data_IF_547232397244
#
_entry.id   IF_547232397244
#
_cell.length_a   1.000
_cell.length_b   1.000
_cell.length_c   1.000
_cell.angle_alpha   90.00
_cell.angle_beta   90.00
_cell.angle_gamma   90.00
#
_symmetry.space_group_name_H-M   'P 1'
#
loop_
_entity.id
_entity.type
_entity.pdbx_description
1 polymer ?
#
# COMPACT_ATOMS: atom_id res chain seq x y z
N UNK A 1 -45.13 28.49 -69.90
CA UNK A 1 -44.49 27.30 -69.07
C UNK A 1 -43.25 27.21 -69.21
N UNK A 2 -42.43 27.23 -68.04
CA UNK A 2 -40.87 26.74 -67.84
C UNK A 2 -40.33 26.90 -66.74
N UNK A 3 -40.12 25.25 -66.45
CA UNK A 3 -40.09 24.34 -65.12
C UNK A 3 -38.24 25.11 -64.55
N UNK A 4 -38.27 25.35 -63.56
CA UNK A 4 -37.21 25.66 -63.06
C UNK A 4 -36.49 24.64 -62.24
N UNK A 5 -35.07 24.25 -62.80
CA UNK A 5 -33.92 23.10 -61.97
C UNK A 5 -33.71 23.06 -61.09
N UNK A 6 -33.72 22.47 -60.15
CA UNK A 6 -33.28 22.03 -58.58
C UNK A 6 -31.91 21.98 -58.38
N UNK A 7 -31.17 22.99 -57.71
CA UNK A 7 -29.45 22.84 -57.89
C UNK A 7 -29.34 21.94 -56.68
N UNK A 8 -28.53 20.91 -57.07
CA UNK A 8 -28.11 19.67 -55.93
C UNK A 8 -26.94 20.56 -55.38
N UNK A 9 -26.30 20.63 -53.90
CA UNK A 9 -25.02 21.45 -53.40
C UNK A 9 -24.58 19.89 -53.39
N UNK A 10 -22.97 20.02 -53.52
CA UNK A 10 -21.42 19.51 -53.02
C UNK A 10 -21.40 19.98 -51.99
N UNK A 11 -20.58 19.87 -51.14
CA UNK A 11 -19.43 20.15 -49.99
C UNK A 11 -18.26 20.08 -50.81
N UNK A 12 -17.54 20.88 -50.85
CA UNK A 12 -15.81 21.33 -51.07
C UNK A 12 -15.28 21.16 -50.10
N UNK A 13 -13.86 19.75 -50.51
CA UNK A 13 -12.99 19.84 -49.48
C UNK A 13 -11.99 21.04 -49.69
N UNK A 14 -11.39 21.39 -48.31
CA UNK A 14 -10.38 22.00 -48.24
C UNK A 14 -9.61 21.76 -47.03
N UNK A 15 -8.42 21.48 -47.19
CA UNK A 15 -7.43 20.90 -46.18
C UNK A 15 -6.79 22.51 -45.56
N UNK A 16 -5.87 22.04 -44.33
CA UNK A 16 -5.10 22.76 -43.49
C UNK A 16 -5.56 23.40 -43.05
N UNK A 17 -5.44 23.51 -40.90
CA UNK A 17 -4.38 24.37 -40.55
C UNK A 17 -4.80 23.88 -39.12
N UNK A 18 -3.72 23.24 -38.70
CA UNK A 18 -3.54 22.59 -37.46
C UNK A 18 -3.23 23.60 -36.45
N UNK A 19 -4.33 23.90 -35.85
CA UNK A 19 -4.20 24.76 -34.79
C UNK A 19 -4.66 24.09 -33.06
N UNK A 20 -3.77 24.43 -32.33
CA UNK A 20 -3.70 23.60 -30.91
C UNK A 20 -4.39 24.31 -30.38
N UNK A 21 -5.62 24.75 -29.93
CA UNK A 21 -6.29 25.03 -28.18
C UNK A 21 -7.05 24.36 -27.51
N UNK A 22 -7.00 22.95 -26.88
CA UNK A 22 -7.35 22.22 -26.11
C UNK A 22 -7.15 22.98 -24.77
N UNK A 23 -8.33 24.18 -24.23
CA UNK A 23 -8.54 25.03 -22.85
C UNK A 23 -8.48 23.75 -22.25
N UNK A 24 -7.81 23.43 -21.78
CA UNK A 24 -7.55 22.16 -20.19
C UNK A 24 -8.61 23.09 -19.42
N UNK A 25 -9.42 22.93 -19.39
CA UNK A 25 -10.73 23.27 -17.74
C UNK A 25 -9.75 22.59 -16.93
N UNK A 26 -8.87 23.18 -15.89
CA UNK A 26 -8.62 23.08 -15.12
C UNK A 26 -10.05 23.03 -14.03
N UNK A 27 -10.78 21.32 -14.04
CA UNK A 27 -11.74 21.52 -12.89
C UNK A 27 -10.72 20.77 -11.91
N UNK A 28 -10.82 22.22 -10.97
CA UNK A 28 -10.03 22.02 -9.57
C UNK A 28 -10.67 20.98 -8.47
N UNK A 29 -10.23 19.51 -9.02
CA UNK A 29 -10.79 18.67 -7.90
C UNK A 29 -10.55 19.04 -6.37
N UNK A 30 -12.00 19.68 -5.83
CA UNK A 30 -11.90 19.93 -4.35
C UNK A 30 -11.36 19.14 -3.46
N UNK A 31 -10.20 19.45 -3.69
CA UNK A 31 -9.25 19.00 -2.26
C UNK A 31 -10.56 19.08 -1.24
N UNK A 32 -10.67 17.77 -0.14
CA UNK A 32 -11.36 18.01 0.70
C UNK A 32 -11.00 19.14 1.72
N UNK A 33 -11.05 19.94 2.03
CA UNK A 33 -10.66 21.24 2.65
C UNK A 33 -11.01 21.31 3.85
N UNK A 34 -10.90 20.23 4.69
CA UNK A 34 -10.65 20.26 6.12
C UNK A 34 -10.06 19.06 6.84
N UNK A 35 -9.70 19.16 7.96
CA UNK A 35 -8.94 18.46 8.89
C UNK A 35 -9.04 16.93 8.77
N UNK A 36 -10.76 16.57 8.48
CA UNK A 36 -11.37 15.40 8.16
C UNK A 36 -10.47 14.54 6.75
N UNK A 37 -9.73 15.54 5.92
CA UNK A 37 -9.65 15.31 4.35
C UNK A 37 -8.43 14.64 4.79
N UNK A 38 -7.30 15.55 5.50
CA UNK A 38 -5.69 14.93 5.69
C UNK A 38 -5.59 14.04 7.24
N UNK A 39 -6.73 13.95 7.66
CA UNK A 39 -6.26 13.21 9.01
C UNK A 39 -6.50 11.52 8.61
N UNK A 40 -6.56 10.96 7.45
CA UNK A 40 -6.44 9.13 7.28
C UNK A 40 -5.07 9.47 6.78
N UNK A 41 -4.52 10.11 6.27
CA UNK A 41 -3.20 10.63 5.63
C UNK A 41 -2.23 10.69 6.33
N UNK A 42 -2.68 11.55 7.99
CA UNK A 42 -1.91 11.54 9.04
C UNK A 42 -1.71 10.50 9.61
N UNK A 43 -2.49 9.38 9.80
CA UNK A 43 -2.63 8.18 10.92
C UNK A 43 -1.67 7.06 9.66
N UNK A 44 -1.76 7.35 8.47
CA UNK A 44 -0.90 6.47 7.76
C UNK A 44 0.31 6.65 7.91
N UNK A 45 1.01 8.05 7.84
CA UNK A 45 2.47 8.45 8.07
C UNK A 45 2.76 8.08 9.75
N UNK A 46 1.83 8.78 10.57
CA UNK A 46 1.95 8.16 11.84
C UNK A 46 2.06 6.45 12.19
N UNK A 47 1.38 5.75 11.63
CA UNK A 47 1.53 4.70 11.96
C UNK A 47 3.18 4.09 11.26
N UNK A 48 3.41 4.53 9.72
CA UNK A 48 4.60 4.27 9.64
C UNK A 48 5.95 4.12 10.13
N UNK A 49 5.36 5.47 10.96
CA UNK A 49 7.36 5.62 11.94
C UNK A 49 6.99 5.08 12.96
N UNK A 50 5.50 4.48 13.41
CA UNK A 50 5.41 3.93 14.81
C UNK A 50 5.82 2.18 14.31
N UNK A 51 5.78 1.84 13.16
CA UNK A 51 5.74 0.44 12.59
C UNK A 51 7.40 0.43 12.51
N UNK A 52 8.28 1.83 11.93
CA UNK A 52 9.72 1.61 11.89
C UNK A 52 10.27 1.53 13.43
N UNK A 53 9.83 2.51 13.86
CA UNK A 53 10.57 2.36 15.31
C UNK A 53 10.22 1.10 16.46
N UNK A 54 9.03 1.16 15.94
CA UNK A 54 8.63 -0.90 16.87
C UNK A 54 9.91 -1.86 16.29
N UNK A 55 9.74 -2.18 14.60
CA UNK A 55 10.57 -2.72 14.45
C UNK A 55 12.11 -3.04 14.20
N UNK A 56 12.35 -2.01 14.63
CA UNK A 56 13.90 -1.58 15.10
C UNK A 56 14.21 -2.29 16.24
N UNK A 57 13.19 -1.57 17.41
CA UNK A 57 13.30 -2.12 18.82
C UNK A 57 12.93 -3.90 19.02
N UNK A 58 12.19 -4.51 17.97
CA UNK A 58 12.36 -5.26 18.10
C UNK A 58 13.56 -6.34 17.50
N UNK A 59 14.25 -5.42 16.31
CA UNK A 59 15.57 -5.91 15.45
C UNK A 59 16.67 -6.15 17.05
N UNK A 60 16.76 -4.96 17.41
CA UNK A 60 18.13 -4.66 18.56
C UNK A 60 17.65 -4.78 19.48
N UNK A 61 16.51 -4.98 20.14
CA UNK A 61 16.18 -5.63 21.49
C UNK A 61 15.18 -6.05 22.06
N UNK A 62 14.97 -7.65 21.00
CA UNK A 62 13.91 -8.29 21.04
C UNK A 62 13.10 -8.62 22.54
N UNK A 63 14.30 -9.07 23.38
CA UNK A 63 13.96 -8.90 25.07
C UNK A 63 12.32 -8.48 25.47
N UNK A 64 12.72 -7.48 24.87
CA UNK A 64 11.53 -6.47 25.91
C UNK A 64 10.01 -6.85 25.49
N UNK A 65 9.96 -7.04 24.18
CA UNK A 65 8.72 -7.82 23.51
C UNK A 65 8.21 -9.20 23.37
N UNK A 66 9.19 -10.09 23.94
CA UNK A 66 9.03 -11.18 24.03
C UNK A 66 9.05 -11.99 22.56
N UNK A 67 8.70 -13.22 22.14
CA UNK A 67 8.53 -14.09 21.12
C UNK A 67 7.27 -13.79 20.20
N UNK A 68 6.56 -14.49 21.12
CA UNK A 68 5.09 -14.12 20.78
C UNK A 68 4.80 -12.94 19.83
N UNK A 69 5.41 -11.45 20.28
CA UNK A 69 5.28 -10.53 19.21
C UNK A 69 5.78 -10.30 18.50
N UNK A 70 6.99 -10.46 18.67
CA UNK A 70 8.39 -11.14 17.16
C UNK A 70 7.63 -11.77 15.84
N UNK A 71 6.59 -12.80 16.47
CA UNK A 71 6.11 -14.01 15.67
C UNK A 71 5.11 -13.39 14.75
N UNK A 72 3.83 -12.30 15.84
CA UNK A 72 2.49 -11.61 15.57
C UNK A 72 3.39 -10.36 14.36
N UNK A 73 4.37 -10.03 14.42
CA UNK A 73 4.55 -8.62 13.47
C UNK A 73 5.38 -9.40 12.27
N UNK A 74 5.93 -10.79 12.64
CA UNK A 74 6.19 -11.13 11.04
C UNK A 74 4.89 -11.45 10.24
N UNK A 75 3.72 -12.11 10.75
CA UNK A 75 2.89 -12.44 10.61
C UNK A 75 2.49 -11.37 9.78
N UNK A 76 1.76 -9.77 10.76
CA UNK A 76 1.64 -9.06 9.83
C UNK A 76 2.24 -8.16 8.41
N UNK A 77 3.69 -8.45 8.85
CA UNK A 77 4.25 -7.47 7.34
C UNK A 77 4.47 -8.90 6.25
N UNK A 78 3.62 -10.07 6.34
CA UNK A 78 3.39 -11.01 5.76
C UNK A 78 2.15 -10.86 4.61
N UNK A 79 1.06 -10.41 5.78
CA UNK A 79 -0.19 -9.84 5.39
C UNK A 79 -0.63 -8.27 4.61
N UNK A 80 0.94 -7.90 4.75
CA UNK A 80 0.47 -6.63 4.32
C UNK A 80 1.39 -6.81 2.75
N UNK A 81 1.57 -7.58 2.49
CA UNK A 81 1.54 -7.89 0.86
C UNK A 81 0.22 -8.39 0.33
N UNK A 82 -0.70 -8.83 1.16
CA UNK A 82 -1.29 -9.62 0.49
C UNK A 82 -2.62 -7.82 0.76
N UNK A 83 -2.64 -7.19 1.48
CA UNK A 83 -3.42 -6.11 1.62
C UNK A 83 -2.67 -5.03 0.71
N UNK A 84 -1.00 -4.97 0.19
CA UNK A 84 -1.05 -4.00 -0.96
C UNK A 84 -1.68 -4.68 -2.31
N UNK A 85 -1.41 -5.87 -2.59
CA UNK A 85 -2.27 -6.47 -3.85
C UNK A 85 -3.47 -5.87 -3.74
N UNK A 86 -4.67 -6.24 -2.63
CA UNK A 86 -5.89 -5.94 -2.77
C UNK A 86 -5.98 -4.51 -2.48
N UNK A 87 -5.33 -3.37 -2.55
CA UNK A 87 -5.84 -2.02 -2.10
C UNK A 87 -5.54 -1.63 -3.93
N UNK A 88 -4.15 -2.33 -4.52
CA UNK A 88 -4.04 -1.80 -6.16
C UNK A 88 -5.34 -2.34 -6.26
N UNK A 89 -6.03 -3.51 -6.33
CA UNK A 89 -7.28 -4.00 -7.44
C UNK A 89 -8.59 -3.15 -7.25
N UNK A 90 -8.50 -2.88 -5.41
CA UNK A 90 -9.39 -1.83 -5.11
C UNK A 90 -9.65 -0.28 -5.57
N UNK A 91 -8.04 -0.02 -5.94
CA UNK A 91 -8.68 0.86 -7.02
C UNK A 91 -8.99 1.04 -7.98
N UNK A 92 -8.19 -0.08 -8.80
CA UNK A 92 -9.36 0.06 -10.22
C UNK A 92 -10.54 -0.24 -10.44
N UNK A 93 -11.18 -0.84 -9.18
CA UNK A 93 -12.24 -1.60 -9.04
C UNK A 93 -13.51 -1.16 -8.31
N UNK A 94 -13.32 0.36 -8.74
CA UNK A 94 -14.42 1.14 -7.67
C UNK A 94 -15.76 0.95 -7.84
N UNK A 95 -16.38 0.23 -8.49
CA UNK A 95 -17.82 0.04 -8.85
C UNK A 95 -18.12 -1.62 -8.73
N UNK A 96 -19.13 -1.69 -7.85
CA UNK A 96 -19.63 -3.35 -8.41
C UNK A 96 -19.38 -4.63 -7.29
N UNK A 97 -20.00 -5.66 -7.49
CA UNK A 97 -19.90 -6.91 -7.02
C UNK A 97 -18.21 -7.31 -6.45
N UNK A 98 -17.71 -6.90 -7.15
CA UNK A 98 -16.15 -6.99 -7.00
C UNK A 98 -15.24 -6.35 -5.29
N UNK A 99 -15.89 -5.29 -5.07
CA UNK A 99 -16.02 -4.85 -3.88
C UNK A 99 -16.43 -5.88 -2.79
N UNK A 100 -17.05 -6.27 -2.94
CA UNK A 100 -17.52 -7.30 -2.02
C UNK A 100 -16.66 -8.96 -2.14
N UNK A 101 -16.25 -9.23 -3.35
CA UNK A 101 -15.35 -9.96 -3.23
C UNK A 101 -13.93 -9.65 -2.55
N UNK A 102 -13.65 -8.68 -2.91
CA UNK A 102 -11.90 -8.00 -2.08
C UNK A 102 -12.79 -8.00 -0.58
N UNK A 103 -13.73 -7.51 -0.23
CA UNK A 103 -14.18 -7.59 1.25
C UNK A 103 -14.13 -9.13 1.83
N UNK A 104 -14.84 -9.78 1.49
CA UNK A 104 -14.77 -11.10 1.29
C UNK A 104 -13.37 -11.79 2.26
N UNK A 105 -12.51 -11.88 0.72
CA UNK A 105 -11.02 -12.24 0.91
C UNK A 105 -10.42 -11.06 2.40
N UNK A 106 -10.48 -10.37 2.22
CA UNK A 106 -9.87 -9.33 3.38
C UNK A 106 -10.31 -10.20 4.68
N UNK A 107 -11.31 -10.40 4.62
CA UNK A 107 -12.32 -11.04 5.77
C UNK A 107 -11.98 -12.60 5.69
N UNK A 108 -11.48 -13.39 5.11
CA UNK A 108 -10.95 -14.62 5.25
C UNK A 108 -9.83 -14.00 5.69
N UNK A 109 -8.09 -13.07 5.58
CA UNK A 109 -7.28 -13.08 5.64
C UNK A 109 -7.48 -12.43 6.91
N UNK A 110 -8.52 -11.44 7.48
CA UNK A 110 -8.22 -11.18 8.86
C UNK A 110 -8.86 -12.70 10.02
N UNK A 111 -9.43 -13.90 9.78
CA UNK A 111 -10.19 -14.70 9.83
C UNK A 111 -8.47 -15.91 10.09
N UNK A 112 -7.88 -15.49 8.95
CA UNK A 112 -6.59 -16.59 9.02
C UNK A 112 -5.43 -16.16 10.59
N UNK A 113 -5.39 -14.56 9.85
CA UNK A 113 -4.69 -13.64 11.33
C UNK A 113 -4.89 -13.95 12.57
N UNK A 114 -6.23 -14.19 12.66
CA UNK A 114 -7.12 -14.13 14.20
C UNK A 114 -6.31 -15.67 14.77
N UNK A 115 -6.56 -16.76 13.58
CA UNK A 115 -6.30 -18.00 14.21
C UNK A 115 -4.82 -18.26 14.43
N UNK A 116 -4.20 -17.83 13.51
CA UNK A 116 -2.31 -18.44 13.67
C UNK A 116 -1.72 -16.84 14.36
N UNK A 117 -2.54 -15.96 14.97
CA UNK A 117 -1.98 -15.51 16.28
C UNK A 117 -1.38 -16.05 17.43
N UNK A 118 -0.50 -15.43 18.28
CA UNK A 118 -0.24 -15.88 19.94
C UNK A 118 -0.26 -15.21 20.77
N UNK A 119 -0.92 -15.12 21.44
CA UNK A 119 -1.03 -14.11 23.09
C UNK A 119 -0.90 -12.60 22.95
N UNK A 120 -1.42 -11.72 21.59
CA UNK A 120 -1.87 -10.53 21.88
C UNK A 120 -2.95 -10.14 21.19
N UNK A 121 -4.02 -9.90 21.28
CA UNK A 121 -4.85 -8.93 20.70
C UNK A 121 -4.33 -7.35 20.37
N UNK A 122 -3.76 -6.83 21.00
CA UNK A 122 -3.02 -6.02 20.63
C UNK A 122 -2.54 -5.20 19.03
N UNK A 123 -1.89 -6.65 18.88
CA UNK A 123 -1.21 -6.13 17.44
C UNK A 123 -2.77 -6.64 16.54
N UNK A 124 -3.34 -7.54 16.61
CA UNK A 124 -4.55 -7.53 15.85
C UNK A 124 -5.17 -6.02 16.24
N UNK A 125 -5.50 -5.39 16.87
CA UNK A 125 -6.22 -4.24 17.01
C UNK A 125 -5.46 -3.10 15.72
N UNK A 126 -4.28 -3.06 16.07
CA UNK A 126 -3.02 -2.33 15.01
C UNK A 126 -3.41 -2.75 13.85
N UNK A 127 -3.69 -3.70 13.20
CA UNK A 127 -3.40 -4.46 12.25
C UNK A 127 -5.74 -4.16 11.44
N UNK A 128 -6.50 -4.33 12.48
CA UNK A 128 -7.65 -3.73 12.65
C UNK A 128 -7.90 -2.01 11.99
N UNK A 129 -7.14 -1.91 12.52
CA UNK A 129 -6.82 -0.14 12.10
C UNK A 129 -5.79 0.34 10.93
N UNK A 130 -4.93 -0.31 10.73
CA UNK A 130 -4.36 -0.25 9.18
C UNK A 130 -5.10 -0.26 7.99
N UNK A 131 -5.86 -1.60 8.26
CA UNK A 131 -6.69 -2.33 7.12
C UNK A 131 -8.04 -1.18 7.17
N UNK A 132 -8.51 -0.50 8.29
CA UNK A 132 -9.73 0.49 8.19
C UNK A 132 -9.23 1.63 7.31
N UNK A 133 -7.85 2.18 8.01
CA UNK A 133 -7.18 3.35 7.25
C UNK A 133 -6.94 3.05 5.66
N UNK A 134 -6.59 2.26 5.14
CA UNK A 134 -6.46 1.78 4.05
C UNK A 134 -7.94 1.63 3.24
N UNK A 135 -8.88 0.93 3.67
CA UNK A 135 -10.06 1.10 3.09
C UNK A 135 -10.60 2.22 2.64
N UNK A 136 -10.53 3.44 4.23
CA UNK A 136 -11.10 4.56 4.12
C UNK A 136 -10.42 5.38 2.24
N UNK A 137 -9.04 5.31 2.22
CA UNK A 137 -8.01 5.72 1.50
C UNK A 137 -8.56 5.38 0.11
N UNK A 138 -8.40 4.26 0.18
CA UNK A 138 -8.62 3.10 -0.94
C UNK A 138 -10.31 4.11 -1.60
N UNK A 139 -11.25 4.18 -1.26
CA UNK A 139 -12.75 4.56 -1.19
C UNK A 139 -12.47 6.13 -1.79
N UNK A 140 -11.60 6.91 -1.16
CA UNK A 140 -11.38 8.49 -1.63
C UNK A 140 -11.01 8.26 -2.54
N UNK A 141 -10.06 7.31 -3.03
CA UNK A 141 -9.08 7.66 -4.48
C UNK A 141 -9.92 7.21 -5.19
N UNK A 142 -11.12 6.03 -5.19
CA UNK A 142 -11.95 5.69 -6.15
C UNK A 142 -13.16 6.73 -7.03
N UNK A 143 -13.72 7.29 -5.60
CA UNK A 143 -14.46 8.41 -5.85
C UNK A 143 -14.14 9.56 -7.14
N UNK A 144 -12.55 9.48 -7.32
CA UNK A 144 -12.07 10.72 -7.74
C UNK A 144 -12.00 10.25 -9.48
N UNK A 145 -12.81 10.39 -10.41
CA UNK A 145 -12.84 9.90 -11.70
C UNK A 145 -11.72 9.87 -12.71
N UNK A 146 -11.08 11.70 -12.36
CA UNK A 146 -9.80 11.45 -13.07
C UNK A 146 -8.57 10.64 -12.78
N UNK A 147 -8.72 10.00 -11.60
CA UNK A 147 -7.48 9.16 -10.96
C UNK A 147 -7.66 7.82 -10.87
N UNK A 148 -8.73 7.03 -11.45
CA UNK A 148 -8.48 5.82 -11.79
C UNK A 148 -7.05 5.20 -11.82
N UNK A 149 -6.76 6.13 -13.08
CA UNK A 149 -4.96 5.73 -13.51
C UNK A 149 -4.15 5.68 -13.05
N UNK A 150 -4.30 7.15 -12.12
CA UNK A 150 -3.47 7.66 -11.27
C UNK A 150 -3.17 6.73 -10.09
N UNK A 151 -4.46 6.07 -9.30
CA UNK A 151 -4.76 5.30 -8.64
C UNK A 151 -4.12 3.74 -8.86
N UNK A 152 -4.39 2.98 -10.51
CA UNK A 152 -3.59 1.77 -11.03
C UNK A 152 -1.80 1.81 -10.77
N UNK A 153 -1.53 3.19 -11.44
CA UNK A 153 -0.31 3.62 -11.18
C UNK A 153 0.50 3.92 -9.81
N UNK A 154 -0.04 4.42 -9.15
CA UNK A 154 0.39 4.21 -7.42
C UNK A 154 0.15 2.97 -6.88
N UNK A 155 -0.75 2.47 -7.24
CA UNK A 155 -0.59 0.73 -6.75
C UNK A 155 0.04 -0.22 -7.13
N UNK A 156 0.52 -0.16 -8.77
CA UNK A 156 1.65 -0.96 -9.36
C UNK A 156 2.82 -0.36 -8.61
N UNK A 157 2.82 1.27 -8.34
CA UNK A 157 4.86 1.60 -7.57
C UNK A 157 4.64 1.01 -6.42
N UNK A 158 3.63 0.88 -5.32
CA UNK A 158 3.58 0.21 -4.18
C UNK A 158 3.77 -0.98 -4.42
N UNK A 159 3.85 -1.90 -5.18
CA UNK A 159 4.00 -3.28 -5.63
C UNK A 159 5.10 -3.42 -6.19
N UNK A 160 5.97 -2.32 -7.01
CA UNK A 160 7.14 -2.62 -7.09
C UNK A 160 7.92 -2.43 -6.28
N UNK A 161 7.47 -1.30 -5.74
CA UNK A 161 8.43 -0.84 -4.60
C UNK A 161 8.62 -2.17 -3.22
N UNK A 162 7.51 -2.79 -2.88
CA UNK A 162 7.70 -4.06 -2.09
C UNK A 162 8.58 -4.85 -2.77
N UNK A 163 8.05 -5.34 -4.35
CA UNK A 163 8.98 -6.71 -4.99
C UNK A 163 10.43 -6.14 -4.29
N UNK A 164 10.65 -5.01 -5.05
CA UNK A 164 11.94 -4.31 -4.81
C UNK A 164 12.80 -4.78 -3.45
N UNK A 165 11.93 -3.86 -2.21
CA UNK A 165 12.67 -4.23 -0.88
C UNK A 165 12.66 -6.03 -0.92
N UNK A 166 12.05 -6.33 -1.20
CA UNK A 166 12.11 -7.96 -0.49
C UNK A 166 13.36 -8.19 -1.31
N UNK A 167 13.59 -8.47 -3.02
CA UNK A 167 14.65 -8.65 -3.67
C UNK A 167 16.28 -8.04 -2.98
N UNK A 168 15.79 -6.91 -2.56
CA UNK A 168 17.29 -6.02 -1.46
C UNK A 168 17.41 -6.81 -0.23
N UNK A 169 16.46 -7.58 0.28
CA UNK A 169 16.58 -8.12 1.17
C UNK A 169 16.98 -9.88 1.59
N UNK A 170 16.37 -10.39 0.32
CA UNK A 170 17.09 -11.46 0.00
C UNK A 170 18.82 -11.50 -0.57
N UNK A 171 19.01 -10.30 -1.77
CA UNK A 171 20.50 -10.69 -2.31
C UNK A 171 21.37 -9.64 -1.15
N UNK A 172 21.01 -8.64 0.18
CA UNK A 172 21.89 -8.14 1.28
C UNK A 172 21.98 -8.09 2.48
N UNK A 173 20.46 -8.92 3.10
CA UNK A 173 20.30 -9.17 4.38
C UNK A 173 21.40 -10.12 4.72
N UNK A 174 22.59 -10.69 4.42
CA UNK A 174 23.09 -11.18 4.99
C UNK A 174 24.74 -10.38 5.01
N UNK A 175 24.12 -9.10 4.77
CA UNK A 175 25.52 -7.58 5.34
C UNK A 175 24.91 -6.77 6.53
N UNK A 176 23.39 -6.97 6.50
CA UNK A 176 22.89 -6.58 7.53
C UNK A 176 22.97 -7.61 9.33
N UNK A 177 23.20 -6.78 10.32
CA UNK A 177 23.35 -6.98 11.46
C UNK A 177 22.33 -7.29 12.24
N UNK A 178 22.63 -9.30 12.77
CA UNK A 178 21.26 -9.22 13.56
C UNK A 178 21.03 -8.89 14.47
N UNK A 179 21.66 -8.28 15.05
CA UNK A 179 21.50 -7.09 16.34
C UNK A 179 20.98 -8.13 17.35
N UNK A 180 19.47 -8.10 17.81
CA UNK A 180 19.37 -8.89 18.95
C UNK A 180 18.62 -10.02 18.43
N UNK A 181 18.15 -10.22 17.11
CA UNK A 181 17.59 -11.78 17.08
C UNK A 181 18.48 -12.66 16.17
N UNK A 182 19.31 -13.08 17.30
CA UNK A 182 20.33 -14.53 16.81
C UNK A 182 19.27 -15.51 16.76
N UNK A 183 19.64 -16.59 16.39
CA UNK A 183 19.36 -17.71 16.30
C UNK A 183 19.19 -18.76 17.78
N UNK A 184 20.15 -18.11 18.42
CA UNK A 184 20.22 -18.42 20.07
C UNK A 184 19.01 -18.03 20.70
N UNK A 185 18.95 -16.74 20.30
CA UNK A 185 17.07 -16.18 21.66
C UNK A 185 16.46 -16.62 20.47
N UNK A 186 16.55 -17.46 19.80
CA UNK A 186 15.20 -17.97 18.91
C UNK A 186 14.74 -19.63 19.51
N UNK A 187 15.22 -19.74 19.21
CA UNK A 187 15.90 -21.18 19.95
C UNK A 187 15.53 -21.25 21.52
N UNK A 188 16.30 -20.57 22.28
CA UNK A 188 16.01 -20.52 23.86
C UNK A 188 14.76 -19.97 24.29
N UNK A 189 14.34 -18.88 23.33
CA UNK A 189 12.63 -18.78 24.10
C UNK A 189 11.76 -19.64 23.19
N UNK A 190 12.37 -21.15 22.10
CA UNK A 190 11.07 -21.74 22.06
C UNK A 190 10.48 -21.07 20.56
N UNK A 191 11.12 -20.04 20.08
CA UNK A 191 10.23 -19.51 18.99
C UNK A 191 9.63 -20.64 17.53
N UNK A 192 10.19 -21.37 17.05
CA UNK A 192 10.41 -22.40 16.12
C UNK A 192 8.98 -23.24 16.62
N UNK A 193 9.44 -23.80 18.04
CA UNK A 193 7.99 -24.50 18.62
C UNK A 193 6.32 -24.02 18.40
N UNK A 194 6.49 -22.52 18.38
CA UNK A 194 5.06 -21.55 18.26
C UNK A 194 5.03 -21.32 17.20
N UNK A 195 5.52 -21.49 15.96
CA UNK A 195 5.26 -21.87 14.14
C UNK A 195 4.10 -22.28 14.03
N UNK A 196 3.40 -21.57 13.76
CA UNK A 196 1.72 -22.33 13.11
C UNK A 196 1.87 -22.43 11.80
N UNK A 197 2.38 -21.64 11.05
CA UNK A 197 2.92 -21.31 9.42
C UNK A 197 3.99 -21.52 9.42
N UNK A 198 4.75 -21.95 8.29
CA UNK A 198 5.91 -22.28 7.54
C UNK A 198 5.95 -21.55 6.05
N UNK A 199 7.60 -21.30 5.58
CA UNK A 199 8.26 -20.35 4.92
C UNK A 199 8.42 -19.73 5.38
N UNK A 200 8.14 -18.06 5.16
CA UNK A 200 9.07 -16.86 5.40
C UNK A 200 8.89 -16.36 7.15
N UNK A 201 8.05 -17.26 7.93
CA UNK A 201 8.03 -17.13 9.72
C UNK A 201 9.41 -17.44 9.81
N UNK A 202 9.68 -18.49 9.05
CA UNK A 202 11.08 -19.73 9.74
C UNK A 202 12.44 -18.68 10.08
N UNK A 203 12.00 -17.59 8.86
CA UNK A 203 13.39 -16.07 9.09
C UNK A 203 12.59 -15.24 9.78
N UNK A 204 12.28 -14.71 10.87
CA UNK A 204 11.49 -13.69 11.07
C UNK A 204 12.96 -12.20 11.60
N UNK A 205 14.02 -12.93 11.42
CA UNK A 205 15.45 -11.49 10.99
C UNK A 205 15.03 -10.92 9.90
N UNK A 206 15.01 -11.95 9.34
CA UNK A 206 15.19 -11.28 7.24
C UNK A 206 13.49 -10.44 7.17
N UNK A 207 12.33 -10.92 7.65
CA UNK A 207 11.06 -10.07 7.72
C UNK A 207 11.06 -8.97 7.88
N UNK A 208 11.66 -8.72 9.54
CA UNK A 208 11.89 -7.53 10.22
C UNK A 208 12.09 -6.83 9.46
N UNK A 209 13.98 -7.09 9.16
CA UNK A 209 14.75 -6.39 8.11
C UNK A 209 13.89 -5.73 6.74
N UNK A 210 13.15 -6.57 6.31
CA UNK A 210 12.25 -6.22 5.19
C UNK A 210 11.38 -4.89 5.69
N UNK A 211 10.90 -5.53 6.76
CA UNK A 211 9.41 -4.34 7.13
C UNK A 211 10.36 -3.29 7.89
N UNK A 212 11.80 -3.27 7.75
CA UNK A 212 12.21 -1.69 8.57
C UNK A 212 12.57 -1.00 7.49
N UNK A 213 13.73 -1.52 6.31
CA UNK A 213 13.39 -1.24 4.66
C UNK A 213 12.73 -0.85 4.21
N UNK A 214 11.44 -1.76 4.02
CA UNK A 214 10.24 -1.00 3.18
C UNK A 214 9.64 0.17 4.10
N UNK A 215 9.05 0.24 5.25
CA UNK A 215 8.57 1.40 5.62
C UNK A 215 9.50 2.45 5.61
N UNK A 216 10.52 2.61 5.90
CA UNK A 216 11.72 3.51 6.01
C UNK A 216 12.01 4.11 4.56
N UNK A 217 11.97 3.21 3.58
CA UNK A 217 11.92 3.70 1.94
C UNK A 217 10.73 4.67 1.24
N UNK A 218 9.30 4.04 2.13
CA UNK A 218 8.34 4.60 1.95
C UNK A 218 8.31 6.03 2.52
N UNK A 219 8.78 6.05 3.85
CA UNK A 219 8.91 7.33 4.43
C UNK A 219 10.07 8.27 3.88
N UNK A 220 11.07 8.05 3.49
CA UNK A 220 11.42 9.14 2.11
C UNK A 220 11.48 9.24 1.14
N UNK A 221 10.74 8.36 0.29
CA UNK A 221 9.77 9.04 -0.47
C UNK A 221 8.69 10.14 -0.46
N UNK A 222 8.21 9.92 0.84
CA UNK A 222 7.37 11.11 1.55
C UNK A 222 8.09 11.98 1.20
N UNK A 223 9.31 11.68 2.51
CA UNK A 223 9.26 13.08 2.83
C UNK A 223 10.40 13.63 1.70
N UNK A 224 10.44 13.31 0.48
CA UNK A 224 11.41 13.70 -0.59
C UNK A 224 10.52 14.86 -1.31
N UNK A 225 8.91 13.82 -1.59
CA UNK A 225 8.40 14.58 -2.10
C UNK A 225 7.47 15.61 -1.28
N UNK A 226 7.90 16.08 0.01
CA UNK A 226 7.40 17.10 0.49
C UNK A 226 8.80 18.09 0.38
N UNK A 227 9.93 17.71 0.77
CA UNK A 227 10.94 18.85 0.26
C UNK A 227 11.25 19.13 -1.01
N UNK A 228 10.93 18.23 -2.30
CA UNK A 228 11.08 18.70 -3.32
C UNK A 228 9.32 18.72 -4.17
N UNK A 229 8.79 19.84 -3.96
CA UNK A 229 7.96 19.99 -4.69
C UNK A 229 7.95 20.33 -6.25
N UNK A 230 7.82 18.85 -7.02
CA UNK A 230 8.18 19.67 -8.28
C UNK A 230 6.54 20.37 -8.66
N UNK A 231 7.10 21.56 -9.65
CA UNK A 231 5.94 22.75 -9.60
C UNK A 231 4.79 21.78 -9.88
N UNK A 232 3.56 21.69 -9.71
CA UNK A 232 2.20 21.10 -9.73
C UNK A 232 2.32 21.33 -11.51
#
# INVERSE_FOLDING_TARGET
>A
MARKIKKRKTPRKNTSTIGTNKKHYFLESEEPQGIMGTLPTLVEHGLTIFYIVFLLSLWFSPQWSGVAVIYNMVLILLFEFILIHMSTMMAVVAKGFFFIVIAAILGCVAYIFHTTQINSSAILYIYAATLINRIIIGRKQANDMNSHFNAFDEGIAKLRHYVACFIIIMLLGRYLPQGGLTEQYLEQNNYYGMLKMTGATENPLMVIQFGVLYYSTSLLWVLWRYLNPAKK
#
